data_IF_232117474874
#
_entry.id   IF_232117474874
#
_cell.length_a   1.000
_cell.length_b   1.000
_cell.length_c   1.000
_cell.angle_alpha   90.00
_cell.angle_beta   90.00
_cell.angle_gamma   90.00
#
_symmetry.space_group_name_H-M   'P 1'
#
loop_
_entity.id
_entity.type
_entity.pdbx_description
1 polymer ?
#
# COMPACT_ATOMS: atom_id res chain seq x y z
N UNK A 1 -9.79 -2.57 -20.30
CA UNK A 1 -8.44 -2.83 -19.96
C UNK A 1 -8.17 -2.90 -18.38
N UNK A 2 -7.94 -4.25 -17.61
CA UNK A 2 -7.94 -3.79 -16.09
C UNK A 2 -6.99 -3.54 -15.50
N UNK A 3 -7.52 -2.29 -14.69
CA UNK A 3 -7.13 -1.76 -13.53
C UNK A 3 -5.57 -1.91 -13.29
N UNK A 4 -4.34 -1.68 -13.07
CA UNK A 4 -3.49 -2.74 -12.49
C UNK A 4 -3.57 -2.59 -10.53
N UNK A 5 -4.12 -3.50 -9.90
CA UNK A 5 -3.89 -4.02 -8.35
C UNK A 5 -2.51 -3.15 -7.55
N UNK A 6 -3.03 -2.36 -6.93
CA UNK A 6 -1.94 -1.46 -6.12
C UNK A 6 -2.09 -1.38 -4.79
N UNK A 7 -0.66 -2.34 -4.74
CA UNK A 7 -0.45 -2.74 -2.97
C UNK A 7 0.67 -1.39 -2.42
N UNK A 8 0.29 -1.69 -1.11
CA UNK A 8 0.98 -0.81 -0.14
C UNK A 8 2.41 -1.72 0.62
N UNK A 9 3.62 -1.60 0.22
CA UNK A 9 4.73 -2.99 0.86
C UNK A 9 5.13 -2.41 1.74
N UNK A 10 4.35 -1.33 2.76
CA UNK A 10 4.60 -0.83 4.15
C UNK A 10 3.87 -1.73 5.20
N UNK A 11 4.84 -2.22 5.76
CA UNK A 11 4.17 -3.15 7.34
C UNK A 11 4.13 -4.61 6.97
N UNK A 12 4.32 -5.24 5.72
CA UNK A 12 3.93 -6.39 4.95
C UNK A 12 5.24 -7.53 5.25
N UNK A 13 5.02 -8.86 5.65
CA UNK A 13 6.33 -9.44 5.12
C UNK A 13 6.69 -10.29 4.14
N UNK A 14 7.75 -9.87 3.48
CA UNK A 14 8.34 -10.14 2.10
C UNK A 14 7.70 -11.30 1.79
N UNK A 15 7.69 -12.34 2.28
CA UNK A 15 7.87 -13.57 1.62
C UNK A 15 6.03 -14.18 1.68
N UNK A 16 5.41 -13.29 2.40
CA UNK A 16 4.32 -13.92 2.76
C UNK A 16 3.12 -13.18 1.94
N UNK A 17 3.37 -11.89 1.61
CA UNK A 17 3.00 -11.01 0.14
C UNK A 17 3.85 -11.42 -0.87
N UNK A 18 4.73 -12.11 -0.85
CA UNK A 18 5.57 -12.85 -2.42
C UNK A 18 4.80 -13.61 -2.69
N UNK A 19 4.27 -14.89 -2.06
CA UNK A 19 3.26 -15.90 -2.21
C UNK A 19 2.18 -15.10 -2.74
N UNK A 20 1.66 -14.15 -2.42
CA UNK A 20 -0.26 -13.62 -2.64
C UNK A 20 -0.22 -12.99 -4.59
N UNK A 21 1.45 -12.21 -3.96
CA UNK A 21 1.76 -11.64 -5.19
C UNK A 21 1.48 -12.91 -6.66
N UNK A 22 2.49 -13.55 -5.99
CA UNK A 22 2.94 -14.71 -7.20
C UNK A 22 1.55 -15.44 -7.89
N UNK A 23 0.36 -15.99 -6.76
CA UNK A 23 -1.41 -16.43 -7.13
C UNK A 23 -1.56 -15.24 -7.90
N UNK A 24 -1.78 -14.28 -7.42
CA UNK A 24 -2.47 -13.08 -8.46
C UNK A 24 -1.95 -13.23 -9.75
N UNK A 25 -0.58 -12.81 -9.87
CA UNK A 25 0.05 -12.77 -11.27
C UNK A 25 -0.13 -14.46 -12.02
N UNK A 26 -0.56 -15.28 -11.39
CA UNK A 26 -0.57 -16.47 -12.42
C UNK A 26 -2.00 -16.44 -12.73
N UNK A 27 -2.94 -15.57 -11.89
CA UNK A 27 -4.24 -15.60 -12.35
C UNK A 27 -4.48 -14.69 -13.27
N UNK A 28 -3.86 -14.22 -13.64
CA UNK A 28 -3.85 -13.20 -14.82
C UNK A 28 -3.72 -11.57 -14.56
N UNK A 29 -4.01 -11.66 -13.23
CA UNK A 29 -4.00 -9.94 -12.74
C UNK A 29 -2.60 -9.26 -12.78
N UNK A 30 -2.39 -7.76 -13.28
CA UNK A 30 -2.03 -6.85 -13.13
C UNK A 30 -1.68 -6.62 -11.80
N UNK A 31 0.07 -6.61 -11.31
CA UNK A 31 -0.08 -6.22 -10.06
C UNK A 31 1.30 -5.44 -10.00
N UNK A 32 0.84 -4.35 -9.26
CA UNK A 32 1.55 -2.49 -8.86
C UNK A 32 2.19 -3.09 -7.50
N UNK A 33 3.36 -3.15 -6.86
CA UNK A 33 3.51 -2.95 -5.59
C UNK A 33 4.56 -1.77 -5.50
N UNK A 34 4.03 -0.54 -4.26
CA UNK A 34 4.62 0.59 -3.63
C UNK A 34 5.24 0.61 -2.90
N UNK A 35 7.00 0.96 -2.42
CA UNK A 35 6.86 1.38 -0.81
C UNK A 35 7.73 0.03 -0.62
N UNK A 36 8.29 -0.82 -1.54
CA UNK A 36 8.85 -1.76 -0.94
C UNK A 36 10.32 -1.62 -0.26
N UNK A 37 11.01 -0.44 -0.13
CA UNK A 37 12.04 -0.40 1.21
C UNK A 37 11.31 -0.33 2.15
N UNK A 38 9.91 -0.56 2.27
CA UNK A 38 9.59 -0.57 3.62
C UNK A 38 8.64 -2.00 4.06
N UNK A 39 8.78 -2.82 3.12
CA UNK A 39 8.58 -4.38 3.75
C UNK A 39 9.65 -4.38 5.07
N UNK A 40 8.70 -5.63 5.59
CA UNK A 40 9.23 -6.36 6.54
C UNK A 40 10.01 -7.70 6.66
N UNK A 41 10.88 -8.00 7.13
CA UNK A 41 11.11 -9.22 7.15
C UNK A 41 11.45 -9.71 8.75
N UNK A 42 10.55 -11.07 9.18
CA UNK A 42 10.90 -11.68 10.74
C UNK A 42 11.57 -12.16 11.04
N UNK A 43 12.45 -11.85 12.38
CA UNK A 43 13.63 -12.08 12.68
C UNK A 43 14.61 -10.63 12.70
N UNK A 44 15.22 -10.85 13.55
CA UNK A 44 16.26 -9.90 13.78
C UNK A 44 16.98 -9.39 13.04
N UNK A 45 17.64 -7.85 12.59
CA UNK A 45 18.33 -7.32 11.78
C UNK A 45 19.79 -7.85 11.16
N UNK A 46 20.31 -8.34 12.03
CA UNK A 46 22.03 -9.03 12.13
C UNK A 46 21.32 -10.22 11.58
N UNK A 47 20.11 -10.97 12.41
CA UNK A 47 20.41 -12.19 11.79
C UNK A 47 20.23 -12.33 9.96
N UNK A 48 19.32 -11.23 9.36
CA UNK A 48 18.61 -10.89 8.24
C UNK A 48 19.87 -10.90 7.22
N UNK A 49 20.74 -9.78 8.32
CA UNK A 49 21.88 -9.51 7.17
C UNK A 49 22.87 -10.86 6.90
N UNK A 50 23.44 -11.62 7.85
CA UNK A 50 23.95 -12.54 7.44
C UNK A 50 24.00 -13.22 6.43
N UNK A 51 22.22 -13.79 7.03
CA UNK A 51 21.78 -14.51 5.56
C UNK A 51 21.90 -13.83 4.24
N UNK A 52 21.63 -12.54 3.88
CA UNK A 52 21.98 -11.99 2.87
C UNK A 52 23.58 -11.59 2.39
N UNK A 53 24.58 -11.74 3.59
CA UNK A 53 25.74 -11.54 3.34
C UNK A 53 26.58 -13.50 2.92
N UNK A 54 25.67 -14.50 3.31
CA UNK A 54 25.63 -15.75 2.91
C UNK A 54 25.42 -16.08 1.55
N UNK A 55 24.30 -15.37 0.83
CA UNK A 55 23.78 -14.73 -0.52
C UNK A 55 25.39 -14.58 -1.25
N UNK A 56 25.72 -13.10 -1.32
CA UNK A 56 26.33 -12.98 -1.71
C UNK A 56 27.60 -13.76 -1.80
N UNK A 57 28.28 -13.90 -1.26
CA UNK A 57 29.74 -15.55 -1.31
C UNK A 57 29.01 -16.27 -2.42
N UNK A 58 27.76 -16.52 -2.73
CA UNK A 58 27.39 -17.89 -3.99
C UNK A 58 27.79 -16.92 -5.33
N UNK A 59 29.06 -17.18 -5.64
CA UNK A 59 29.23 -16.95 -7.44
C UNK A 59 29.80 -17.78 -8.03
N UNK A 60 30.14 -17.45 -9.43
CA UNK A 60 30.73 -18.75 -10.34
C UNK A 60 32.07 -18.21 -10.48
N UNK A 61 32.92 -19.32 -9.97
CA UNK A 61 33.69 -19.72 -9.93
C UNK A 61 34.85 -19.07 -11.07
N UNK A 62 34.62 -20.02 -12.15
CA UNK A 62 35.05 -19.27 -13.61
C UNK A 62 34.98 -17.81 -14.05
N UNK A 63 33.42 -17.56 -14.23
CA UNK A 63 33.57 -16.40 -14.83
C UNK A 63 31.61 -15.59 -13.63
N UNK A 64 32.36 -14.92 -12.99
CA UNK A 64 31.41 -13.95 -11.75
C UNK A 64 30.30 -13.64 -12.48
N UNK A 65 30.77 -13.05 -13.91
CA UNK A 65 29.43 -12.11 -14.89
C UNK A 65 28.43 -13.02 -15.25
N UNK A 66 28.69 -14.67 -15.34
CA UNK A 66 27.88 -15.31 -15.91
C UNK A 66 26.77 -16.02 -13.91
N UNK A 67 27.46 -16.24 -13.17
CA UNK A 67 27.04 -16.00 -12.06
C UNK A 67 25.63 -15.50 -11.63
N UNK A 68 25.07 -16.11 -10.29
CA UNK A 68 23.77 -15.82 -9.99
C UNK A 68 23.57 -13.83 -9.51
N UNK A 69 23.46 -13.65 -10.11
CA UNK A 69 23.01 -11.64 -10.09
C UNK A 69 22.05 -11.48 -8.39
N UNK A 70 22.96 -10.70 -8.00
CA UNK A 70 22.86 -10.31 -6.64
C UNK A 70 22.68 -8.37 -6.58
N UNK A 71 21.05 -8.58 -6.57
CA UNK A 71 20.47 -7.38 -6.73
C UNK A 71 19.91 -6.41 -5.22
N UNK A 72 20.27 -5.36 -5.16
CA UNK A 72 20.83 -4.57 -3.92
C UNK A 72 19.53 -3.98 -3.78
N UNK A 73 18.87 -3.61 -4.57
CA UNK A 73 17.70 -2.38 -4.68
C UNK A 73 16.31 -2.99 -4.18
N UNK A 74 15.94 -2.76 -2.92
CA UNK A 74 14.43 -3.53 -1.87
C UNK A 74 13.52 -3.90 -3.15
N UNK A 75 13.23 -3.40 -4.11
CA UNK A 75 12.38 -3.64 -5.23
C UNK A 75 12.67 -4.51 -6.11
N UNK A 76 14.00 -4.97 -6.55
CA UNK A 76 14.47 -5.92 -7.13
C UNK A 76 14.45 -7.76 -6.19
N UNK A 77 15.14 -7.07 -4.46
CA UNK A 77 14.96 -8.04 -3.94
C UNK A 77 13.46 -8.85 -3.85
N UNK A 78 12.51 -8.53 -3.59
CA UNK A 78 11.01 -8.57 -3.57
C UNK A 78 10.73 -9.21 -5.08
N UNK A 79 11.74 -8.56 -6.23
CA UNK A 79 11.60 -9.40 -7.81
C UNK A 79 11.88 -10.49 -7.68
N UNK A 80 13.39 -11.02 -6.87
CA UNK A 80 13.33 -12.40 -7.04
C UNK A 80 13.06 -13.35 -5.68
N UNK A 81 12.24 -12.54 -4.54
CA UNK A 81 11.69 -13.69 -4.08
C UNK A 81 10.37 -14.03 -5.37
N UNK A 82 9.51 -13.00 -5.50
CA UNK A 82 8.41 -13.50 -6.50
C UNK A 82 8.94 -14.57 -7.71
N UNK A 83 9.85 -14.08 -8.23
CA UNK A 83 10.23 -14.70 -9.29
C UNK A 83 10.51 -16.68 -8.99
N UNK A 84 11.68 -16.59 -7.76
CA UNK A 84 11.32 -18.17 -6.85
C UNK A 84 9.97 -18.44 -6.85
N UNK A 85 8.88 -18.19 -6.87
CA UNK A 85 7.83 -18.59 -6.33
C UNK A 85 6.59 -18.43 -7.60
N UNK A 86 7.29 -18.55 -9.20
CA UNK A 86 6.51 -18.58 -10.11
C UNK A 86 7.47 -19.23 -11.51
N UNK A 87 6.88 -20.34 -12.04
CA UNK A 87 7.41 -20.69 -12.82
C UNK A 87 8.37 -20.37 -14.10
N UNK A 88 9.48 -19.61 -14.33
CA UNK A 88 9.01 -18.27 -14.82
C UNK A 88 10.38 -18.36 -15.87
N UNK A 89 10.62 -20.11 -15.83
CA UNK A 89 11.30 -20.23 -17.30
C UNK A 89 10.30 -20.62 -18.26
N UNK A 90 9.13 -21.12 -18.27
CA UNK A 90 7.83 -21.04 -18.79
C UNK A 90 7.44 -19.80 -19.41
N UNK A 91 6.89 -19.77 -20.18
CA UNK A 91 6.46 -18.61 -21.04
C UNK A 91 4.99 -18.08 -20.33
N UNK A 92 4.33 -19.06 -20.08
CA UNK A 92 3.32 -18.45 -19.09
C UNK A 92 3.78 -17.85 -17.61
N UNK A 93 5.54 -18.22 -16.90
CA UNK A 93 5.27 -17.46 -15.95
C UNK A 93 6.31 -16.21 -16.35
N UNK A 94 6.33 -16.04 -17.72
CA UNK A 94 7.65 -15.15 -18.10
C UNK A 94 6.42 -14.28 -18.10
N UNK A 95 5.01 -14.44 -18.64
CA UNK A 95 4.22 -12.91 -19.30
C UNK A 95 3.61 -13.13 -17.61
N UNK A 96 3.47 -14.01 -16.74
CA UNK A 96 3.25 -13.35 -14.91
C UNK A 96 4.00 -12.18 -14.74
N UNK A 97 5.46 -12.84 -14.51
CA UNK A 97 6.48 -11.78 -14.55
C UNK A 97 6.13 -10.18 -14.92
N UNK A 98 6.08 -10.10 -16.06
CA UNK A 98 5.86 -8.70 -17.31
C UNK A 98 4.68 -8.17 -17.16
N UNK A 99 3.61 -8.44 -16.16
CA UNK A 99 2.64 -8.00 -15.47
C UNK A 99 3.03 -7.73 -13.88
N UNK A 100 3.57 -7.89 -13.48
CA UNK A 100 4.34 -7.60 -11.65
C UNK A 100 4.97 -6.00 -12.11
N UNK A 101 4.62 -4.99 -11.14
CA UNK A 101 5.78 -3.44 -10.89
C UNK A 101 6.25 -3.49 -9.57
N UNK A 102 7.27 -3.38 -9.43
CA UNK A 102 7.91 -2.42 -8.05
C UNK A 102 8.69 -1.22 -8.03
N UNK A 103 8.27 -1.36 -7.14
CA UNK A 103 8.42 0.65 -6.89
C UNK A 103 9.19 0.94 -5.36
N UNK A 104 10.11 1.53 -5.20
CA UNK A 104 10.90 2.18 -4.17
C UNK A 104 10.27 3.64 -3.85
N UNK A 105 9.87 3.86 -2.55
CA UNK A 105 8.89 4.98 -3.03
C UNK A 105 7.40 4.56 -3.17
N UNK A 106 7.04 5.53 -3.50
CA UNK A 106 5.31 5.81 -4.89
C UNK A 106 5.49 6.85 -5.55
N UNK A 107 6.04 6.55 -6.95
CA UNK A 107 5.88 7.43 -8.03
C UNK A 107 4.95 8.00 -8.89
N UNK A 108 5.20 9.22 -9.07
CA UNK A 108 3.71 9.72 -9.98
C UNK A 108 3.36 8.61 -11.22
N UNK A 109 2.13 7.73 -11.71
CA UNK A 109 1.10 8.60 -11.58
C UNK A 109 0.18 7.60 -10.06
N UNK A 110 0.93 6.62 -9.53
CA UNK A 110 0.67 6.12 -8.24
C UNK A 110 0.16 6.55 -6.96
N UNK A 111 0.67 7.64 -6.84
CA UNK A 111 0.67 8.63 -5.63
C UNK A 111 -1.08 8.96 -5.28
N UNK A 112 -1.85 9.39 -6.51
CA UNK A 112 -2.99 9.72 -6.36
C UNK A 112 -4.60 8.28 -6.37
N UNK A 113 -3.79 7.23 -6.35
CA UNK A 113 -4.53 6.11 -6.69
C UNK A 113 -4.62 5.52 -5.08
N UNK A 114 -5.85 4.97 -4.62
CA UNK A 114 -6.27 4.31 -3.97
C UNK A 114 -5.24 3.13 -3.58
N UNK A 115 -4.51 2.80 -2.58
CA UNK A 115 -3.42 1.79 -2.39
C UNK A 115 -4.31 1.06 -1.32
N UNK A 116 -4.05 -0.49 -1.88
CA UNK A 116 -4.80 -1.98 -1.14
C UNK A 116 -3.66 -2.04 -0.12
N UNK A 117 -4.37 -3.02 1.01
CA UNK A 117 -3.42 -4.03 2.27
C UNK A 117 -3.85 -4.88 1.64
N UNK A 118 -2.62 -6.02 1.96
CA UNK A 118 -2.95 -7.62 2.11
C UNK A 118 -3.24 -7.92 3.92
N UNK A 119 -4.25 -8.00 4.46
CA UNK A 119 -4.46 -8.34 5.94
C UNK A 119 -3.38 -9.72 5.85
N UNK A 120 -3.70 -10.61 5.30
CA UNK A 120 -2.70 -12.26 5.29
C UNK A 120 -1.87 -11.95 5.29
N UNK A 121 -0.72 -10.94 5.09
CA UNK A 121 0.88 -11.05 5.11
C UNK A 121 1.06 -9.60 5.58
N UNK A 122 -0.03 -8.60 6.48
CA UNK A 122 0.24 -7.97 7.51
C UNK A 122 1.45 -8.29 8.43
N UNK A 123 2.84 -7.93 9.05
CA UNK A 123 3.29 -8.51 10.21
C UNK A 123 2.58 -7.97 11.45
N UNK A 124 1.99 -7.08 11.40
CA UNK A 124 1.21 -6.58 13.06
C UNK A 124 -0.13 -7.96 13.22
N UNK A 125 -0.62 -7.97 11.94
CA UNK A 125 -1.56 -9.86 12.33
C UNK A 125 -0.82 -11.09 12.13
N UNK A 126 0.17 -11.28 11.46
CA UNK A 126 0.87 -12.90 10.90
C UNK A 126 2.18 -12.68 12.42
N UNK A 127 2.71 -11.75 12.65
CA UNK A 127 3.69 -11.67 13.77
C UNK A 127 3.45 -11.80 15.43
N UNK A 128 4.23 -12.25 16.39
CA UNK A 128 3.71 -12.00 17.42
C UNK A 128 4.23 -10.86 17.82
N UNK A 129 3.42 -10.05 18.78
CA UNK A 129 3.77 -8.83 19.77
C UNK A 129 5.33 -9.34 20.45
N UNK A 130 6.42 -8.03 19.98
CA UNK A 130 7.28 -8.06 20.88
C UNK A 130 8.68 -8.94 19.96
N UNK A 131 8.49 -9.95 19.07
CA UNK A 131 9.67 -10.15 18.04
C UNK A 131 9.93 -9.17 16.95
N UNK A 132 11.13 -8.99 17.16
CA UNK A 132 11.72 -8.42 15.97
C UNK A 132 11.95 -9.09 15.19
N UNK A 133 12.04 -7.32 14.11
CA UNK A 133 11.74 -7.47 12.74
C UNK A 133 13.20 -7.21 12.32
N UNK A 134 13.15 -7.06 10.85
CA UNK A 134 14.18 -5.91 10.03
C UNK A 134 13.34 -5.35 8.84
N UNK A 135 13.86 -4.18 8.53
CA UNK A 135 12.99 -3.23 7.30
C UNK A 135 13.84 -3.73 6.41
N UNK A 136 13.57 -3.80 4.95
CA UNK A 136 13.65 -4.37 3.82
C UNK A 136 15.05 -3.13 3.41
N UNK A 137 14.22 -1.83 3.34
CA UNK A 137 14.94 -0.44 3.22
C UNK A 137 16.39 -0.63 3.98
N UNK A 138 16.72 -0.70 5.21
CA UNK A 138 18.04 -0.99 6.03
C UNK A 138 19.26 -1.86 5.56
N UNK A 139 18.07 -2.93 5.45
CA UNK A 139 19.33 -3.85 4.70
C UNK A 139 19.47 -3.76 3.79
N UNK A 140 18.90 -3.34 2.53
CA UNK A 140 19.23 -2.89 1.49
C UNK A 140 20.66 -2.19 1.83
N UNK A 141 20.26 -1.34 2.12
CA UNK A 141 21.21 -0.21 2.25
C UNK A 141 23.38 -0.49 2.51
N UNK A 142 22.89 -1.39 3.62
CA UNK A 142 24.14 -2.13 4.43
C UNK A 142 24.70 -3.12 3.60
N UNK A 143 24.05 -3.55 2.52
CA UNK A 143 24.66 -4.74 1.47
C UNK A 143 24.79 -3.75 0.28
N UNK A 144 24.66 -2.35 0.22
CA UNK A 144 24.93 -1.64 -0.96
C UNK A 144 24.18 -0.89 -2.06
N UNK A 145 23.09 -0.62 -1.39
CA UNK A 145 21.89 0.08 -2.10
C UNK A 145 22.16 1.82 -1.86
N UNK A 146 22.36 2.48 -2.71
CA UNK A 146 22.83 3.95 -2.63
C UNK A 146 21.66 5.01 -2.36
N UNK A 147 20.43 4.58 -3.06
CA UNK A 147 19.77 5.04 -3.22
C UNK A 147 18.35 6.03 -1.84
N UNK A 148 18.74 5.67 -0.85
CA UNK A 148 17.92 5.41 0.08
C UNK A 148 17.83 6.50 0.42
N UNK A 149 18.43 7.43 0.65
CA UNK A 149 18.57 9.15 1.19
C UNK A 149 17.73 10.03 -0.28
N UNK A 150 17.77 9.72 -1.42
CA UNK A 150 17.11 10.18 -2.86
C UNK A 150 15.88 9.66 -2.73
N UNK A 151 15.29 8.54 -2.28
CA UNK A 151 14.35 7.70 -1.70
C UNK A 151 13.59 8.47 -0.81
N UNK A 152 14.20 8.70 0.71
CA UNK A 152 13.84 9.44 1.90
C UNK A 152 12.77 10.60 1.61
N UNK A 153 14.16 11.53 0.65
CA UNK A 153 13.56 12.92 0.44
C UNK A 153 12.70 13.25 -0.66
N UNK A 154 11.90 12.29 -1.63
CA UNK A 154 11.00 12.01 -2.37
C UNK A 154 9.91 12.03 -1.32
N UNK A 155 9.67 10.51 -0.49
CA UNK A 155 8.70 10.50 0.13
C UNK A 155 8.52 11.75 0.94
N UNK A 156 9.22 12.16 1.29
CA UNK A 156 8.76 13.19 2.46
C UNK A 156 8.29 14.41 1.69
N UNK A 157 8.79 15.05 0.56
CA UNK A 157 8.04 15.66 -0.56
C UNK A 157 6.95 15.21 -0.93
N UNK A 158 6.78 14.25 -0.75
CA UNK A 158 5.00 13.43 -1.28
C UNK A 158 4.37 13.88 -0.10
N UNK A 159 4.63 12.81 0.96
CA UNK A 159 4.01 12.92 2.38
C UNK A 159 3.50 14.67 2.26
N UNK A 160 4.38 15.73 2.47
CA UNK A 160 3.72 16.93 2.68
C UNK A 160 2.65 17.39 1.89
N UNK A 161 2.68 17.18 0.23
CA UNK A 161 1.37 17.06 -0.94
C UNK A 161 0.25 16.41 -0.10
N UNK A 162 0.49 14.96 0.19
CA UNK A 162 -0.73 14.63 0.30
C UNK A 162 -1.27 14.72 1.74
N UNK A 163 -1.09 15.45 2.75
CA UNK A 163 -1.16 16.37 3.55
C UNK A 163 -2.20 17.33 3.52
N UNK A 164 -1.72 18.20 2.63
CA UNK A 164 -2.19 19.62 1.96
C UNK A 164 -3.42 18.48 1.23
N UNK A 165 -3.59 18.01 0.23
CA UNK A 165 -4.41 16.71 -0.25
C UNK A 165 -5.56 16.66 0.56
N UNK A 166 -4.92 15.92 1.49
CA UNK A 166 -6.36 15.19 2.60
C UNK A 166 -6.57 16.32 3.52
N UNK A 167 -6.19 17.22 3.71
CA UNK A 167 -6.76 18.44 4.64
C UNK A 167 -7.91 19.67 3.88
N UNK A 168 -7.75 19.23 2.19
CA UNK A 168 -8.64 20.02 1.03
C UNK A 168 -9.80 19.35 0.85
N UNK A 169 -9.15 18.24 0.90
CA UNK A 169 -10.57 16.82 0.71
C UNK A 169 -11.51 16.74 1.82
N UNK A 170 -11.03 16.85 2.77
CA UNK A 170 -11.67 16.42 4.16
C UNK A 170 -12.20 17.60 4.54
N UNK A 171 -11.94 18.80 4.23
CA UNK A 171 -12.80 20.69 4.07
C UNK A 171 -13.89 20.63 3.23
N UNK A 172 -14.17 20.05 1.90
CA UNK A 172 -14.27 19.85 0.71
C UNK A 172 -15.46 18.72 0.63
N UNK A 173 -15.30 17.87 2.26
CA UNK A 173 -16.14 16.34 2.35
C UNK A 173 -17.17 17.29 3.32
N UNK A 174 -16.79 17.99 4.52
CA UNK A 174 -17.40 18.95 5.60
C UNK A 174 -18.50 19.38 4.86
N UNK A 175 -17.98 20.71 3.64
CA UNK A 175 -18.64 21.38 2.85
C UNK A 175 -20.18 20.59 2.13
N UNK A 176 -19.43 19.64 1.78
CA UNK A 176 -20.55 18.65 0.90
C UNK A 176 -21.74 18.30 2.11
N UNK A 177 -21.37 17.53 2.84
CA UNK A 177 -22.53 16.76 4.19
C UNK A 177 -22.99 17.82 4.71
N UNK A 178 -22.62 19.61 5.16
CA UNK A 178 -23.35 20.71 5.32
C UNK A 178 -24.49 21.21 4.24
N UNK A 179 -24.02 20.75 2.82
CA UNK A 179 -24.71 21.33 1.61
C UNK A 179 -25.72 20.03 1.58
N UNK A 180 -25.93 19.21 1.64
CA UNK A 180 -26.61 17.92 1.67
C UNK A 180 -27.78 17.89 2.66
N UNK A 181 -27.49 18.37 4.09
CA UNK A 181 -27.94 18.44 5.26
C UNK A 181 -29.05 19.79 5.12
N UNK A 182 -28.36 20.75 4.59
CA UNK A 182 -28.98 21.60 4.41
C UNK A 182 -30.24 21.55 3.46
N UNK A 183 -30.04 21.00 2.46
CA UNK A 183 -31.05 20.40 0.81
C UNK A 183 -31.82 19.62 1.98
N UNK A 184 -31.61 18.34 2.90
CA UNK A 184 -32.41 18.05 3.47
C UNK A 184 -33.71 18.73 4.30
N UNK A 185 -32.89 19.21 5.39
CA UNK A 185 -34.08 20.22 6.17
C UNK A 185 -34.77 21.34 5.31
N UNK A 186 -34.41 21.48 4.20
CA UNK A 186 -35.44 22.85 3.57
C UNK A 186 -36.42 21.82 2.94
N UNK A 187 -36.23 21.00 1.92
CA UNK A 187 -37.40 20.30 1.30
C UNK A 187 -37.87 19.09 1.89
N UNK A 188 -37.13 18.34 3.30
CA UNK A 188 -38.15 17.42 3.92
C UNK A 188 -39.51 17.90 4.27
N UNK A 189 -39.20 19.11 5.15
CA UNK A 189 -40.71 19.79 5.70
C UNK A 189 -41.98 19.65 4.43
N UNK A 190 -41.53 20.10 3.14
CA UNK A 190 -42.58 20.29 2.37
C UNK A 190 -42.85 18.43 1.95
N UNK A 191 -42.13 17.58 1.46
CA UNK A 191 -42.32 16.45 1.58
C UNK A 191 -43.52 15.54 2.44
N UNK A 192 -43.28 16.47 3.82
CA UNK A 192 -44.31 15.90 4.87
C UNK A 192 -45.58 16.34 5.23
N UNK A 193 -45.59 17.81 4.60
CA UNK A 193 -47.35 18.30 4.89
C UNK A 193 -47.90 17.83 3.61
N UNK A 194 -47.62 16.61 2.72
CA UNK A 194 -48.34 15.88 1.88
C UNK A 194 -49.17 14.59 2.16
N UNK A 195 -47.99 14.05 3.43
CA UNK A 195 -49.13 12.57 3.58
C UNK A 195 -48.79 12.71 5.46
N UNK A 196 -49.97 12.43 5.51
CA UNK A 196 -51.02 12.48 6.80
C UNK A 196 -50.79 11.14 7.75
N UNK A 197 -49.89 10.93 8.14
CA UNK A 197 -49.77 9.63 9.36
C UNK A 197 -48.42 9.72 9.96
N UNK A 198 -47.18 10.10 9.58
CA UNK A 198 -46.16 9.55 10.30
C UNK A 198 -45.35 10.58 11.26
N UNK A 199 -45.58 10.31 12.52
CA UNK A 199 -44.90 11.14 13.48
C UNK A 199 -43.51 10.64 14.02
N UNK A 200 -42.97 9.83 12.87
CA UNK A 200 -41.96 9.21 13.10
C UNK A 200 -40.90 9.98 12.52
N UNK A 201 -41.20 10.77 11.84
CA UNK A 201 -40.21 11.77 10.81
C UNK A 201 -39.55 12.86 11.52
N UNK A 202 -40.57 13.20 11.84
CA UNK A 202 -40.40 14.41 12.88
C UNK A 202 -39.57 14.58 14.02
N UNK A 203 -38.96 13.19 14.39
CA UNK A 203 -38.03 13.64 15.42
C UNK A 203 -36.83 13.38 14.70
N UNK A 204 -36.75 12.66 13.58
CA UNK A 204 -35.68 12.72 12.51
C UNK A 204 -34.92 13.91 11.87
N UNK A 205 -36.59 14.64 11.57
CA UNK A 205 -36.16 16.45 11.64
C UNK A 205 -35.29 16.65 12.90
N UNK A 206 -35.49 16.90 13.89
CA UNK A 206 -34.99 17.78 14.93
C UNK A 206 -33.70 17.02 15.71
N UNK A 207 -33.68 15.79 15.26
CA UNK A 207 -31.89 15.24 15.48
C UNK A 207 -31.43 15.58 13.94
N UNK A 208 -31.85 15.89 12.84
CA UNK A 208 -30.66 16.51 12.13
C UNK A 208 -30.52 17.87 12.20
N UNK A 209 -31.32 18.96 12.70
CA UNK A 209 -31.54 19.92 12.64
C UNK A 209 -30.24 20.01 14.20
N UNK A 210 -30.20 19.56 14.76
CA UNK A 210 -29.44 19.47 15.84
C UNK A 210 -28.06 18.97 15.46
N UNK A 211 -27.74 18.25 14.68
CA UNK A 211 -26.67 17.64 14.01
C UNK A 211 -26.29 18.86 12.96
N UNK A 212 -26.56 19.59 12.68
CA UNK A 212 -26.47 20.57 11.55
C UNK A 212 -25.78 21.92 12.40
N UNK A 213 -26.82 22.15 13.36
CA UNK A 213 -26.10 23.48 14.25
C UNK A 213 -24.69 23.20 14.85
N UNK A 214 -24.27 21.45 15.36
CA UNK A 214 -22.89 21.21 16.12
C UNK A 214 -22.29 21.23 15.04
N UNK A 215 -22.61 20.91 13.60
CA UNK A 215 -21.27 20.80 12.95
C UNK A 215 -20.73 22.02 12.42
N UNK A 216 -21.86 23.54 12.62
CA UNK A 216 -21.25 25.08 11.75
C UNK A 216 -20.54 24.90 13.21
N UNK A 217 -20.60 25.09 14.17
CA UNK A 217 -19.61 25.05 15.67
C UNK A 217 -18.23 24.40 15.80
N UNK A 218 -18.05 23.50 15.22
CA UNK A 218 -16.49 22.93 15.47
C UNK A 218 -15.43 23.19 13.97
#
# INVERSE_FOLDING_TARGET
MFQPILIDGRGHLLGRLASIIAKTLLCGNRVVVVRTEQINISGNFFRSKLKYLSFLRKRCNVNPARGPFHFRAPSKILYRTVRGMVPHKLERGKAALRRLKLYEGVPPPYDKRKRLVVPSAMRVMCLKPGRAYCHLGRLSHEVGWKYQSVVRALETKRKVRAVFAIRKRNQLKVIRTCNILLFFSIYLPLYLLCVPGSWYVFGLFNMFRKLSELIIQN
#
